data_IF_176782258902
#
_entry.id   IF_176782258902
#
_cell.length_a   1.000
_cell.length_b   1.000
_cell.length_c   1.000
_cell.angle_alpha   90.00
_cell.angle_beta   90.00
_cell.angle_gamma   90.00
#
_symmetry.space_group_name_H-M   'P 1'
#
loop_
_entity.id
_entity.type
_entity.pdbx_description
1 polymer ?
#
# COMPACT_ATOMS: atom_id res chain seq x y z
N UNK A 1 -45.21 -8.15 9.83
CA UNK A 1 -43.42 -7.92 9.68
C UNK A 1 -43.20 -6.76 10.42
N UNK A 2 -42.56 -6.57 11.19
CA UNK A 2 -41.87 -6.04 12.31
C UNK A 2 -41.06 -4.71 11.92
N UNK A 3 -41.65 -3.79 12.50
CA UNK A 3 -40.84 -2.53 11.70
C UNK A 3 -39.43 -2.47 12.22
N UNK A 4 -39.13 -2.92 13.22
CA UNK A 4 -37.79 -2.95 13.22
C UNK A 4 -36.80 -3.93 12.00
N UNK A 5 -37.03 -4.56 11.84
CA UNK A 5 -37.06 -5.69 9.99
C UNK A 5 -37.38 -4.89 9.03
N UNK A 6 -38.03 -4.44 8.64
CA UNK A 6 -38.40 -3.29 7.69
C UNK A 6 -37.56 -2.27 7.64
N UNK A 7 -37.36 -1.85 8.17
CA UNK A 7 -36.10 -0.52 8.75
C UNK A 7 -35.14 -0.96 8.07
N UNK A 8 -34.42 -2.07 8.84
CA UNK A 8 -32.70 -2.68 8.87
C UNK A 8 -32.71 -3.07 7.32
N UNK A 9 -34.07 -3.66 6.54
CA UNK A 9 -33.63 -3.99 5.15
C UNK A 9 -34.15 -2.73 4.19
N UNK A 10 -34.82 -1.48 4.78
CA UNK A 10 -34.65 -0.45 3.92
C UNK A 10 -32.87 0.40 4.26
N UNK A 11 -32.57 0.41 5.67
CA UNK A 11 -30.96 0.87 5.54
C UNK A 11 -29.62 -0.27 5.05
N UNK A 12 -30.14 -0.89 4.46
CA UNK A 12 -29.40 -1.93 3.98
C UNK A 12 -29.13 -1.77 2.21
N UNK A 13 -30.85 -1.86 1.53
CA UNK A 13 -31.05 -1.96 0.38
C UNK A 13 -31.84 -0.35 -0.16
N UNK A 14 -31.95 0.41 0.66
CA UNK A 14 -32.61 1.68 0.31
C UNK A 14 -34.23 1.71 -0.21
N UNK A 15 -34.73 2.07 -0.81
CA UNK A 15 -36.27 2.26 -1.09
C UNK A 15 -36.54 1.18 -1.83
N UNK A 16 -36.40 -0.07 -2.46
CA UNK A 16 -36.57 -0.92 -3.07
C UNK A 16 -37.79 -1.76 -2.38
N UNK A 17 -39.04 -1.65 -2.86
CA UNK A 17 -40.14 -2.49 -2.56
C UNK A 17 -39.74 -4.13 -2.16
N UNK A 18 -39.73 -4.41 -3.27
CA UNK A 18 -39.86 -5.96 -3.46
C UNK A 18 -38.42 -6.88 -2.46
N UNK A 19 -37.81 -5.84 -1.67
CA UNK A 19 -36.37 -6.05 -1.08
C UNK A 19 -36.68 -6.15 0.47
N UNK A 20 -37.65 -5.01 0.87
CA UNK A 20 -37.92 -4.37 2.05
C UNK A 20 -39.03 -5.16 2.74
N UNK A 21 -40.08 -5.75 1.65
CA UNK A 21 -41.18 -6.53 2.11
C UNK A 21 -41.04 -7.57 1.76
N UNK A 22 -40.06 -8.83 1.43
CA UNK A 22 -40.14 -9.98 1.74
C UNK A 22 -40.05 -10.47 3.34
N UNK A 23 -40.86 -11.66 2.99
CA UNK A 23 -40.74 -12.65 4.19
C UNK A 23 -39.60 -13.64 4.07
N UNK A 24 -38.34 -12.79 5.65
CA UNK A 24 -37.05 -12.62 5.54
C UNK A 24 -36.23 -12.61 4.55
N UNK A 25 -34.95 -12.00 4.71
CA UNK A 25 -33.95 -11.77 3.64
C UNK A 25 -33.69 -12.53 2.43
N UNK A 26 -34.55 -12.84 1.77
CA UNK A 26 -34.65 -13.25 0.51
C UNK A 26 -33.51 -12.58 -0.71
N UNK A 27 -32.97 -11.70 -0.34
CA UNK A 27 -32.49 -11.09 -1.43
C UNK A 27 -30.91 -10.52 -0.96
N UNK A 28 -30.60 -11.32 0.18
CA UNK A 28 -29.57 -10.77 0.54
C UNK A 28 -28.27 -11.29 -0.63
N UNK A 29 -28.68 -12.77 -0.81
CA UNK A 29 -27.38 -13.20 -1.85
C UNK A 29 -27.62 -12.41 -3.19
N UNK A 30 -28.75 -12.08 -3.73
CA UNK A 30 -28.93 -11.71 -5.45
C UNK A 30 -28.20 -10.02 -5.10
N UNK A 31 -28.55 -9.05 -3.68
CA UNK A 31 -27.72 -8.15 -3.73
C UNK A 31 -26.27 -8.27 -3.63
N UNK A 32 -25.36 -8.97 -2.53
CA UNK A 32 -24.24 -9.36 -2.49
C UNK A 32 -23.50 -10.02 -3.80
N UNK A 33 -24.39 -11.38 -4.60
CA UNK A 33 -23.78 -10.54 -6.25
C UNK A 33 -24.12 -9.75 -6.90
N UNK A 34 -24.64 -8.87 -6.94
CA UNK A 34 -24.42 -7.53 -7.70
C UNK A 34 -23.66 -6.50 -7.24
N UNK A 35 -23.20 -6.35 -5.78
CA UNK A 35 -22.50 -5.33 -5.11
C UNK A 35 -20.63 -6.36 -5.74
N UNK A 36 -20.78 -7.88 -6.09
CA UNK A 36 -19.75 -8.05 -6.01
C UNK A 36 -19.24 -7.92 -7.82
N UNK A 37 -20.58 -8.03 -8.32
CA UNK A 37 -20.11 -7.84 -9.64
C UNK A 37 -20.09 -6.57 -10.49
N UNK A 38 -20.48 -5.64 -9.52
CA UNK A 38 -20.35 -3.78 -9.95
C UNK A 38 -18.96 -3.52 -9.94
N UNK A 39 -18.78 -2.56 -11.22
CA UNK A 39 -17.54 -1.94 -11.74
C UNK A 39 -17.43 -0.58 -11.34
N UNK A 40 -16.75 0.30 -10.79
CA UNK A 40 -16.26 1.88 -10.64
C UNK A 40 -16.69 2.28 -12.45
N UNK A 41 -16.62 2.03 -13.51
CA UNK A 41 -16.68 2.18 -14.49
C UNK A 41 -18.11 2.06 -14.70
N UNK A 42 -19.31 1.68 -14.65
CA UNK A 42 -20.27 1.40 -14.40
C UNK A 42 -20.84 2.42 -13.90
N UNK A 43 -20.54 3.04 -12.96
CA UNK A 43 -21.09 4.07 -12.08
C UNK A 43 -20.75 5.61 -12.98
N UNK A 44 -19.52 5.56 -13.59
CA UNK A 44 -19.03 6.94 -13.84
C UNK A 44 -19.96 6.73 -15.54
N UNK A 45 -20.20 5.50 -16.42
CA UNK A 45 -20.86 5.63 -17.39
C UNK A 45 -22.39 6.21 -17.07
N UNK A 46 -23.19 6.31 -16.07
CA UNK A 46 -24.26 7.04 -15.10
C UNK A 46 -23.94 8.40 -15.19
N UNK A 47 -22.82 9.30 -15.11
CA UNK A 47 -22.70 10.58 -15.33
C UNK A 47 -22.79 11.34 -16.07
N UNK A 48 -23.78 10.91 -17.22
CA UNK A 48 -25.07 11.62 -18.75
C UNK A 48 -26.11 12.08 -18.22
N UNK A 49 -26.67 11.44 -17.04
CA UNK A 49 -28.25 11.21 -16.31
C UNK A 49 -28.54 10.10 -16.25
N UNK A 50 -29.85 10.17 -15.34
CA UNK A 50 -30.61 8.81 -15.12
C UNK A 50 -30.95 7.91 -16.13
N UNK A 51 -30.77 8.61 -17.49
CA UNK A 51 -31.33 7.28 -18.66
C UNK A 51 -29.91 6.61 -19.10
N UNK A 52 -28.73 6.67 -18.46
CA UNK A 52 -27.78 5.51 -18.57
C UNK A 52 -27.38 4.83 -17.69
N UNK A 53 -28.34 4.64 -16.09
CA UNK A 53 -28.36 3.83 -15.51
C UNK A 53 -28.46 2.44 -16.25
N UNK A 54 -28.02 1.86 -16.78
CA UNK A 54 -28.20 0.28 -16.94
C UNK A 54 -28.67 -0.22 -15.90
N UNK A 55 -30.18 -1.28 -16.48
CA UNK A 55 -30.69 -1.83 -15.48
C UNK A 55 -29.97 -3.00 -14.79
N UNK A 56 -29.15 -3.34 -14.96
CA UNK A 56 -28.25 -4.25 -13.83
C UNK A 56 -28.20 -3.37 -12.75
N UNK A 57 -27.71 -2.11 -12.59
CA UNK A 57 -27.31 -1.46 -11.10
C UNK A 57 -28.38 -0.72 -10.42
N UNK A 58 -29.36 -1.21 -11.16
CA UNK A 58 -31.09 -0.53 -10.19
C UNK A 58 -30.94 -1.15 -8.51
N UNK A 59 -29.94 -2.10 -8.49
CA UNK A 59 -30.11 -2.12 -7.31
C UNK A 59 -29.30 -1.78 -6.00
N UNK A 60 -27.97 -1.06 -6.97
CA UNK A 60 -27.06 -0.47 -6.04
C UNK A 60 -27.41 1.49 -6.21
N UNK A 61 -28.52 1.85 -7.44
CA UNK A 61 -28.53 3.09 -7.59
C UNK A 61 -29.74 3.43 -7.64
N UNK A 62 -30.40 4.43 -7.17
CA UNK A 62 -31.70 4.73 -6.94
C UNK A 62 -31.80 6.32 -7.63
N UNK A 63 -33.16 6.00 -8.30
CA UNK A 63 -33.40 7.55 -8.60
C UNK A 63 -33.61 8.69 -7.49
N UNK A 64 -33.51 10.02 -7.74
CA UNK A 64 -33.75 10.81 -6.56
C UNK A 64 -34.36 11.90 -7.08
N UNK A 65 -35.78 12.04 -6.91
CA UNK A 65 -36.43 13.48 -7.63
C UNK A 65 -36.86 14.48 -6.83
N UNK A 66 -36.35 15.82 -7.52
CA UNK A 66 -37.10 16.78 -7.07
C UNK A 66 -37.64 17.34 -6.65
N UNK A 67 -37.98 18.30 -6.00
CA UNK A 67 -39.54 18.68 -5.25
C UNK A 67 -40.18 19.14 -6.08
N UNK A 68 -39.77 19.77 -7.21
CA UNK A 68 -40.35 20.20 -8.70
C UNK A 68 -40.99 18.99 -9.43
N UNK A 69 -40.20 18.17 -9.16
CA UNK A 69 -41.21 16.49 -9.82
C UNK A 69 -40.94 16.69 -10.81
N UNK A 70 -40.05 17.34 -11.70
CA UNK A 70 -39.00 17.27 -12.82
C UNK A 70 -37.90 17.42 -12.79
N UNK A 71 -37.13 17.80 -12.07
CA UNK A 71 -35.33 17.43 -12.44
C UNK A 71 -35.81 15.64 -11.23
N UNK A 72 -34.79 14.61 -12.04
CA UNK A 72 -34.42 13.59 -11.47
C UNK A 72 -32.43 13.60 -11.44
N UNK A 73 -32.41 12.79 -10.21
CA UNK A 73 -30.93 12.56 -10.16
C UNK A 73 -30.69 11.02 -9.87
N UNK A 74 -29.38 10.44 -9.58
CA UNK A 74 -29.02 9.03 -9.30
C UNK A 74 -28.23 9.39 -7.85
N UNK A 75 -29.00 8.63 -6.88
CA UNK A 75 -28.28 8.45 -5.67
C UNK A 75 -28.10 6.98 -5.78
N UNK A 76 -26.82 6.71 -4.48
CA UNK A 76 -26.71 5.26 -3.97
C UNK A 76 -27.91 5.01 -3.19
N UNK A 77 -28.11 3.66 -3.03
CA UNK A 77 -29.72 3.43 -2.72
C UNK A 77 -29.68 3.28 -1.26
N UNK A 78 -28.25 2.98 -0.32
CA UNK A 78 -28.42 3.69 0.98
C UNK A 78 -26.44 3.79 1.24
N UNK A 79 -26.18 4.12 2.60
CA UNK A 79 -25.25 4.32 2.96
C UNK A 79 -24.22 2.91 3.42
N UNK A 80 -25.19 1.98 3.35
CA UNK A 80 -24.66 0.59 3.70
C UNK A 80 -24.36 0.49 1.66
N UNK A 81 -24.64 0.69 0.84
CA UNK A 81 -24.39 0.54 -0.43
C UNK A 81 -22.96 1.12 -0.87
N UNK A 82 -22.77 2.19 -0.87
CA UNK A 82 -22.06 3.69 0.15
C UNK A 82 -20.71 2.74 0.10
N UNK A 83 -20.71 2.59 1.57
CA UNK A 83 -19.60 1.99 2.29
C UNK A 83 -18.99 1.15 1.46
N UNK A 84 -19.58 -0.29 1.14
CA UNK A 84 -18.97 -1.46 0.58
C UNK A 84 -18.77 -0.85 -1.07
N UNK A 85 -19.71 -0.13 -1.60
CA UNK A 85 -18.70 -0.13 -3.48
C UNK A 85 -17.60 0.76 -2.96
N UNK A 86 -17.12 1.52 -2.02
CA UNK A 86 -15.84 2.70 -1.73
C UNK A 86 -14.75 1.37 -1.42
N UNK A 87 -15.23 0.53 -0.21
CA UNK A 87 -13.96 -0.30 0.11
C UNK A 87 -13.94 -0.92 -1.03
N UNK A 88 -14.58 -1.57 -1.77
CA UNK A 88 -14.60 -2.76 -3.24
C UNK A 88 -13.85 -1.84 -3.70
N UNK A 89 -13.95 -0.89 -4.43
CA UNK A 89 -13.00 -0.38 -5.28
C UNK A 89 -12.11 0.21 -5.34
N UNK A 90 -11.32 0.68 -3.93
CA UNK A 90 -10.35 0.97 -3.41
C UNK A 90 -9.83 -0.81 -3.35
N UNK A 91 -10.20 -1.61 -2.72
CA UNK A 91 -10.06 -2.76 -2.51
C UNK A 91 -9.25 -3.97 -4.41
N UNK A 92 -10.22 -3.45 -5.21
CA UNK A 92 -9.55 -3.49 -6.54
C UNK A 92 -8.47 -3.17 -7.15
N UNK A 93 -8.67 -1.62 -6.90
CA UNK A 93 -8.02 -0.96 -7.90
C UNK A 93 -6.30 -1.10 -6.99
N UNK A 94 -6.33 -1.23 -5.68
CA UNK A 94 -5.36 -2.09 -5.13
C UNK A 94 -4.81 -3.03 -5.44
N UNK A 95 -5.56 -4.24 -5.75
CA UNK A 95 -5.03 -5.22 -6.17
C UNK A 95 -4.66 -5.28 -7.85
N UNK A 96 -5.25 -4.68 -8.51
CA UNK A 96 -4.97 -4.70 -9.70
C UNK A 96 -3.35 -4.10 -9.97
N UNK A 97 -3.14 -3.19 -8.63
CA UNK A 97 -1.43 -2.89 -9.01
C UNK A 97 -0.42 -4.16 -8.19
N UNK A 98 -1.02 -4.73 -7.45
CA UNK A 98 -0.15 -5.87 -7.14
C UNK A 98 -0.20 -7.11 -7.97
N UNK A 99 -1.12 -7.13 -8.70
CA UNK A 99 -1.50 -8.52 -9.26
C UNK A 99 -0.67 -7.67 -10.77
N UNK A 100 -0.61 -6.52 -11.22
CA UNK A 100 0.53 -6.26 -11.76
C UNK A 100 2.19 -5.99 -11.85
N UNK A 101 2.32 -6.04 -10.41
CA UNK A 101 3.77 -6.49 -9.70
C UNK A 101 3.82 -7.51 -10.10
N UNK A 102 2.90 -8.13 -9.46
CA UNK A 102 3.18 -10.15 -9.61
C UNK A 102 3.47 -10.64 -10.77
N UNK A 103 2.49 -10.59 -11.50
CA UNK A 103 2.49 -11.26 -13.35
C UNK A 103 3.31 -10.74 -14.16
N UNK A 104 3.87 -9.23 -13.96
CA UNK A 104 5.33 -8.51 -14.67
C UNK A 104 6.70 -9.57 -13.86
N UNK A 105 6.73 -10.37 -13.02
CA UNK A 105 7.91 -10.37 -12.47
C UNK A 105 8.95 -10.98 -13.73
N UNK A 106 8.21 -11.60 -14.55
CA UNK A 106 9.41 -12.11 -15.68
C UNK A 106 9.41 -11.58 -17.28
N UNK A 107 8.57 -10.64 -17.53
CA UNK A 107 9.00 -9.24 -18.48
C UNK A 107 9.75 -8.43 -18.57
N UNK A 108 10.82 -8.72 -19.14
CA UNK A 108 12.18 -7.51 -18.90
C UNK A 108 11.55 -6.44 -19.44
N UNK A 109 10.72 -6.55 -20.85
CA UNK A 109 10.48 -5.16 -21.10
C UNK A 109 9.76 -4.01 -20.70
N UNK A 110 9.49 -4.39 -19.01
CA UNK A 110 8.51 -3.62 -18.18
C UNK A 110 8.97 -3.89 -16.60
N UNK A 111 10.19 -4.47 -16.74
CA UNK A 111 10.98 -4.48 -15.38
C UNK A 111 10.85 -2.99 -14.72
N UNK A 112 11.52 -1.80 -15.26
CA UNK A 112 11.53 -0.66 -14.99
C UNK A 112 10.75 -0.25 -14.51
N UNK A 113 9.25 -0.50 -15.16
CA UNK A 113 8.13 -0.06 -14.18
C UNK A 113 7.60 -0.82 -13.37
N UNK A 114 7.71 -1.90 -13.27
CA UNK A 114 7.55 -2.21 -12.35
C UNK A 114 8.00 -2.26 -10.75
N UNK A 115 9.14 -1.90 -11.24
CA UNK A 115 9.94 -1.25 -10.11
C UNK A 115 9.33 -0.69 -9.46
N UNK A 116 9.15 0.30 -10.23
CA UNK A 116 8.97 1.83 -9.94
C UNK A 116 7.39 1.25 -8.88
N UNK A 117 6.56 1.08 -9.72
CA UNK A 117 5.26 0.43 -9.05
C UNK A 117 5.80 0.03 -7.85
N UNK A 118 6.31 -0.82 -8.21
CA UNK A 118 7.03 -1.60 -6.65
C UNK A 118 7.30 -0.60 -5.44
N UNK A 119 8.40 0.16 -6.02
CA UNK A 119 8.79 1.45 -4.88
C UNK A 119 7.48 2.18 -4.22
N UNK A 120 6.93 2.66 -5.35
CA UNK A 120 6.17 3.32 -4.71
C UNK A 120 4.90 2.64 -3.92
N UNK A 121 4.43 1.71 -3.70
CA UNK A 121 3.91 0.69 -2.88
C UNK A 121 4.49 0.73 -1.58
N UNK A 122 5.38 0.11 -1.97
CA UNK A 122 6.38 0.22 -1.01
C UNK A 122 6.37 1.57 0.36
N UNK A 123 6.51 2.23 -0.58
CA UNK A 123 6.53 3.72 0.37
C UNK A 123 4.98 3.68 1.03
N UNK A 124 4.27 3.33 0.40
CA UNK A 124 2.43 3.38 0.85
C UNK A 124 2.31 2.75 2.21
N UNK A 125 3.07 1.82 2.20
CA UNK A 125 3.18 0.53 3.19
C UNK A 125 3.80 0.78 4.45
N UNK A 126 5.30 1.39 4.19
CA UNK A 126 6.49 1.95 5.04
C UNK A 126 5.79 2.84 6.03
N UNK A 127 5.09 3.74 4.88
CA UNK A 127 4.06 4.92 5.86
C UNK A 127 3.19 4.82 7.16
N UNK A 128 2.58 3.43 6.23
CA UNK A 128 0.89 3.39 7.45
C UNK A 128 1.68 2.48 8.65
N UNK A 129 1.06 3.02 9.94
CA UNK A 129 1.16 1.86 11.12
C UNK A 129 1.19 0.58 10.31
N UNK A 130 2.38 0.09 11.04
CA UNK A 130 2.36 -1.71 10.69
C UNK A 130 3.13 -2.32 11.03
N UNK A 131 2.67 -3.46 11.49
CA UNK A 131 3.99 -4.69 11.65
C UNK A 131 4.41 -5.23 10.31
N UNK A 132 5.69 -5.33 10.53
CA UNK A 132 6.57 -5.53 8.93
C UNK A 132 7.58 -6.91 9.48
N UNK A 133 7.53 -8.01 8.78
CA UNK A 133 8.19 -9.68 8.95
C UNK A 133 9.25 -8.73 8.04
N UNK A 134 10.67 -9.05 9.04
CA UNK A 134 11.67 -8.76 8.31
C UNK A 134 12.63 -10.05 8.56
N UNK A 135 13.73 -10.04 8.17
CA UNK A 135 15.25 -11.02 8.63
C UNK A 135 16.31 -10.30 8.22
N UNK A 136 17.72 -11.26 8.80
CA UNK A 136 18.70 -11.11 8.57
C UNK A 136 19.38 -11.51 6.77
N UNK A 137 19.56 -11.13 5.97
CA UNK A 137 19.93 -11.98 4.86
C UNK A 137 21.21 -13.38 5.07
N UNK A 138 21.39 -13.10 6.04
CA UNK A 138 22.58 -14.22 6.80
C UNK A 138 21.76 -15.33 7.74
N UNK A 139 20.35 -15.41 7.83
CA UNK A 139 19.72 -15.52 9.02
C UNK A 139 18.14 -15.98 8.18
N UNK A 140 17.69 -17.55 8.48
CA UNK A 140 16.36 -17.35 8.35
C UNK A 140 15.48 -16.99 9.31
N UNK A 141 15.97 -16.79 10.64
CA UNK A 141 14.78 -16.64 11.39
C UNK A 141 14.27 -15.10 11.37
N UNK A 142 13.12 -15.28 11.20
CA UNK A 142 11.48 -13.95 10.91
C UNK A 142 11.59 -13.53 12.34
N UNK A 143 12.03 -12.03 11.85
CA UNK A 143 11.71 -10.70 13.02
C UNK A 143 10.56 -10.12 12.71
N UNK A 144 9.99 -9.61 13.70
CA UNK A 144 8.62 -8.07 13.38
C UNK A 144 9.55 -6.93 13.86
N UNK A 145 9.00 -5.73 12.97
CA UNK A 145 9.36 -4.40 13.10
C UNK A 145 8.28 -3.96 13.14
N UNK A 146 7.85 -3.09 14.45
CA UNK A 146 6.67 -2.06 14.51
C UNK A 146 6.81 -1.13 13.69
N UNK A 147 6.72 -0.64 12.96
CA UNK A 147 6.63 1.13 12.82
C UNK A 147 5.07 1.79 12.76
N UNK A 148 6.00 2.83 13.51
CA UNK A 148 4.38 3.70 14.05
C UNK A 148 5.04 5.12 13.42
N UNK A 149 4.46 5.29 12.24
CA UNK A 149 4.75 6.68 11.49
C UNK A 149 3.98 7.80 11.90
N UNK A 150 3.92 8.82 12.49
CA UNK A 150 3.36 9.55 12.64
C UNK A 150 3.77 11.13 12.24
N UNK A 151 4.93 10.91 11.26
CA UNK A 151 5.55 12.30 10.11
C UNK A 151 5.94 11.42 8.61
N UNK A 152 5.84 12.37 8.25
CA UNK A 152 6.72 12.39 7.03
C UNK A 152 7.11 13.62 6.83
N UNK A 153 8.52 13.38 6.24
CA UNK A 153 9.31 14.20 5.95
C UNK A 153 9.94 14.33 4.51
N UNK A 154 10.20 15.03 3.74
CA UNK A 154 10.62 15.04 2.37
C UNK A 154 11.65 15.92 2.08
N UNK A 155 12.69 15.44 2.22
CA UNK A 155 13.84 16.28 1.73
C UNK A 155 14.48 16.34 0.39
N UNK A 156 15.30 17.16 0.30
CA UNK A 156 16.78 17.51 -1.01
C UNK A 156 17.92 17.01 -0.68
N UNK A 157 18.12 17.47 0.88
CA UNK A 157 19.25 17.18 1.54
C UNK A 157 19.41 16.55 3.01
N UNK A 158 20.26 16.07 3.22
CA UNK A 158 20.48 15.18 4.69
C UNK A 158 20.99 16.00 5.82
N UNK A 159 21.59 17.43 5.27
CA UNK A 159 21.63 18.58 6.48
C UNK A 159 20.53 19.36 6.52
N UNK A 160 19.26 18.91 6.04
CA UNK A 160 17.66 19.63 6.65
C UNK A 160 17.20 19.10 7.36
N UNK A 161 17.64 17.76 7.36
CA UNK A 161 16.15 17.22 8.71
C UNK A 161 17.15 16.94 10.15
N UNK A 162 16.09 17.19 11.26
CA UNK A 162 16.23 17.10 12.07
C UNK A 162 16.04 15.59 12.41
N UNK A 163 16.54 14.59 13.11
CA UNK A 163 16.21 13.00 13.43
C UNK A 163 15.31 13.02 14.08
N UNK A 164 14.21 12.07 14.34
CA UNK A 164 13.18 11.76 15.57
C UNK A 164 12.49 10.68 14.68
N UNK A 165 12.11 9.95 15.97
CA UNK A 165 11.72 8.13 16.12
C UNK A 165 9.83 8.82 15.60
N UNK A 166 9.92 7.89 15.26
CA UNK A 166 7.97 7.79 14.24
C UNK A 166 7.76 9.02 13.07
N UNK A 167 9.09 9.20 12.83
CA UNK A 167 9.34 9.85 11.21
C UNK A 167 10.17 9.00 10.27
N UNK A 168 9.17 8.90 8.90
CA UNK A 168 9.40 8.62 7.56
C UNK A 168 10.26 9.57 6.84
N UNK A 169 11.38 9.28 6.73
CA UNK A 169 11.80 10.12 5.44
C UNK A 169 12.07 9.52 4.25
N UNK A 170 12.08 10.57 3.28
CA UNK A 170 11.82 9.98 2.02
C UNK A 170 12.35 11.32 1.23
N UNK A 171 13.56 11.36 0.61
CA UNK A 171 14.40 11.68 -0.47
C UNK A 171 13.01 12.43 -1.65
N UNK A 172 13.47 13.64 -2.34
CA UNK A 172 12.25 14.21 -3.25
C UNK A 172 12.72 13.36 -4.73
N UNK A 173 14.14 13.44 -4.87
CA UNK A 173 14.89 12.90 -6.14
C UNK A 173 15.02 11.48 -6.23
N UNK A 174 14.57 10.89 -6.75
CA UNK A 174 15.10 9.50 -7.34
C UNK A 174 16.28 8.72 -7.39
N UNK A 175 17.22 9.62 -7.37
CA UNK A 175 18.55 9.66 -7.81
C UNK A 175 19.10 9.63 -6.43
N UNK A 176 18.71 9.60 -5.00
CA UNK A 176 19.61 9.59 -3.95
C UNK A 176 20.30 8.92 -3.84
N UNK A 177 21.31 8.79 -3.95
CA UNK A 177 22.29 7.54 -4.26
C UNK A 177 22.64 6.42 -3.81
N UNK A 178 22.29 6.16 -2.44
CA UNK A 178 22.49 5.15 -1.65
C UNK A 178 20.93 4.71 -1.12
N UNK A 179 20.30 5.17 -1.18
CA UNK A 179 18.68 4.60 -0.15
C UNK A 179 17.28 5.86 -0.49
N UNK A 180 16.44 4.52 -0.49
CA UNK A 180 15.47 5.25 -1.33
C UNK A 180 14.26 6.20 0.30
N UNK A 181 14.70 5.49 1.28
CA UNK A 181 14.03 6.41 2.30
C UNK A 181 14.80 5.83 3.98
N UNK A 182 14.38 5.91 4.64
CA UNK A 182 14.84 5.45 6.17
C UNK A 182 13.90 5.97 7.04
N UNK A 183 13.67 5.48 8.26
CA UNK A 183 13.41 5.69 9.60
C UNK A 183 14.21 5.83 10.55
N UNK A 184 13.78 6.40 11.78
CA UNK A 184 14.54 6.01 13.56
C UNK A 184 13.52 5.29 14.10
N UNK A 185 14.05 3.72 14.59
CA UNK A 185 13.44 3.21 15.86
C UNK A 185 14.45 2.90 17.31
N UNK A 186 14.16 3.77 17.76
CA UNK A 186 15.22 3.77 19.32
C UNK A 186 16.56 4.50 18.52
N UNK A 187 17.63 3.61 18.74
CA UNK A 187 18.91 4.44 18.46
C UNK A 187 19.62 3.74 17.14
N UNK A 188 18.47 2.93 16.22
CA UNK A 188 18.60 2.21 14.78
C UNK A 188 17.99 3.11 14.03
N UNK A 189 18.57 3.17 12.89
CA UNK A 189 18.08 3.44 11.65
C UNK A 189 18.28 2.70 10.41
N UNK A 190 17.00 2.31 10.18
CA UNK A 190 16.84 1.87 9.56
C UNK A 190 16.68 2.58 7.84
N UNK A 191 17.69 1.93 6.65
CA UNK A 191 18.15 2.58 5.81
C UNK A 191 17.11 1.64 4.56
N UNK A 192 16.18 2.09 4.10
CA UNK A 192 15.04 0.95 3.17
C UNK A 192 16.10 1.66 1.68
N UNK A 193 16.17 0.25 0.91
CA UNK A 193 16.75 0.02 -0.22
C UNK A 193 14.87 -0.96 -0.88
N UNK A 194 14.14 -0.32 -1.92
CA UNK A 194 13.15 -0.74 -2.32
C UNK A 194 13.80 -2.04 -3.45
N UNK A 195 13.63 -3.25 -3.91
CA UNK A 195 13.95 -3.79 -5.50
C UNK A 195 12.97 -4.87 -5.39
N UNK A 196 12.62 -4.95 -6.70
CA UNK A 196 11.93 -6.41 -7.61
C UNK A 196 13.27 -7.26 -7.89
N UNK A 197 13.92 -7.18 -7.90
CA UNK A 197 15.16 -8.11 -8.02
C UNK A 197 16.13 -8.74 -6.74
N UNK A 198 16.19 -9.95 -7.17
CA UNK A 198 17.48 -10.36 -6.46
C UNK A 198 18.98 -10.43 -6.01
N UNK A 199 19.34 -9.18 -7.11
CA UNK A 199 20.71 -8.78 -7.26
C UNK A 199 20.52 -7.33 -7.64
N UNK A 200 20.76 -6.57 -6.08
CA UNK A 200 20.59 -4.99 -6.00
C UNK A 200 22.26 -4.76 -5.48
N UNK A 201 23.03 -4.39 -6.28
CA UNK A 201 24.19 -4.06 -5.83
C UNK A 201 23.93 -2.69 -5.39
N UNK A 202 24.97 -2.33 -4.07
CA UNK A 202 24.96 -1.13 -3.26
C UNK A 202 26.14 -0.21 -3.83
N UNK A 203 25.71 1.55 -3.79
CA UNK A 203 26.84 1.97 -4.30
C UNK A 203 27.57 2.47 -3.04
N UNK A 204 28.73 1.81 -2.60
CA UNK A 204 29.71 2.17 -1.75
C UNK A 204 30.14 3.49 -1.29
N UNK A 205 30.68 4.29 -2.11
CA UNK A 205 30.74 5.22 -1.75
C UNK A 205 29.90 6.44 -1.44
N UNK A 206 27.95 6.17 -1.54
CA UNK A 206 27.12 7.11 -1.43
C UNK A 206 26.37 6.13 -0.17
N UNK A 207 26.18 5.29 0.08
CA UNK A 207 26.10 4.50 1.38
C UNK A 207 26.75 5.41 2.57
N UNK A 208 28.69 5.37 2.48
CA UNK A 208 29.77 5.22 3.56
C UNK A 208 29.14 7.31 3.62
N UNK A 209 29.19 7.79 2.74
CA UNK A 209 28.90 9.09 2.62
C UNK A 209 27.24 9.53 3.73
N UNK A 210 26.00 8.91 3.13
CA UNK A 210 25.40 8.83 4.39
C UNK A 210 25.37 8.66 5.90
N UNK A 211 26.20 7.41 6.03
CA UNK A 211 25.98 6.64 7.45
C UNK A 211 27.38 8.00 7.82
N UNK A 212 28.61 8.65 7.35
CA UNK A 212 29.43 9.50 7.80
C UNK A 212 29.10 10.51 8.35
N UNK A 213 27.65 11.16 7.50
CA UNK A 213 26.49 12.45 7.77
C UNK A 213 26.04 12.12 9.10
N UNK A 214 25.34 10.74 8.94
CA UNK A 214 24.27 10.41 10.56
C UNK A 214 25.19 10.32 11.79
N UNK A 215 26.58 9.72 11.66
CA UNK A 215 27.60 9.74 12.64
C UNK A 215 27.87 10.88 13.16
N UNK A 216 27.71 11.65 12.69
CA UNK A 216 28.24 13.38 12.98
C UNK A 216 27.34 13.70 13.62
N UNK A 217 25.67 13.36 13.72
CA UNK A 217 24.66 13.86 13.98
C UNK A 217 24.82 13.44 15.24
N UNK A 218 25.14 11.95 15.22
CA UNK A 218 25.38 10.75 16.48
C UNK A 218 25.86 9.95 16.64
N UNK A 219 26.92 10.05 17.45
CA UNK A 219 28.21 8.51 17.37
C UNK A 219 27.69 7.22 17.61
N UNK A 220 26.62 7.45 18.51
CA UNK A 220 25.65 6.46 18.95
C UNK A 220 24.29 5.91 17.88
N UNK A 221 24.44 6.54 17.19
CA UNK A 221 23.63 5.72 16.17
C UNK A 221 24.25 4.46 15.22
N UNK A 222 23.08 3.51 14.92
CA UNK A 222 22.99 2.06 14.46
C UNK A 222 22.49 2.07 13.11
N UNK A 223 23.52 1.14 12.75
CA UNK A 223 22.36 1.58 11.21
C UNK A 223 22.39 0.18 10.70
N UNK A 224 20.86 -0.36 9.86
CA UNK A 224 20.37 -1.75 9.34
C UNK A 224 20.11 -1.09 7.57
N UNK A 225 20.94 -1.58 6.77
CA UNK A 225 20.51 -1.72 5.60
C UNK A 225 19.18 -2.82 5.50
N UNK A 226 18.14 -2.59 4.97
CA UNK A 226 16.63 -3.08 4.65
C UNK A 226 16.67 -3.14 3.12
N UNK A 227 16.86 -4.21 2.48
CA UNK A 227 15.97 -4.24 1.28
C UNK A 227 14.74 -4.75 1.20
N UNK A 228 13.87 -4.69 0.75
CA UNK A 228 11.89 -4.13 0.63
C UNK A 228 11.73 -4.82 -0.13
N UNK A 229 11.34 -5.93 -0.41
CA UNK A 229 10.79 -6.84 -1.64
C UNK A 229 9.63 -7.38 -1.22
N UNK A 230 9.37 -7.74 -2.67
CA UNK A 230 7.99 -8.53 -2.45
C UNK A 230 8.17 -9.66 -2.29
N UNK A 231 6.91 -10.07 -1.38
CA UNK A 231 6.79 -11.66 -0.49
C UNK A 231 7.43 -12.53 -1.47
N UNK A 232 7.51 -12.39 -2.87
CA UNK A 232 7.51 -13.96 -3.74
C UNK A 232 8.99 -13.98 -3.26
N UNK A 233 10.03 -13.12 -3.22
CA UNK A 233 11.55 -12.53 -3.42
C UNK A 233 12.11 -13.20 -1.96
N UNK A 234 11.18 -13.18 -0.84
CA UNK A 234 11.54 -12.95 0.68
C UNK A 234 12.80 -13.94 1.05
N UNK A 235 12.36 -15.72 0.79
CA UNK A 235 12.70 -16.29 1.35
C UNK A 235 14.22 -16.40 0.38
N UNK A 236 14.25 -15.98 -1.07
CA UNK A 236 14.82 -16.28 -1.51
C UNK A 236 16.35 -15.64 -1.32
N UNK A 237 15.95 -13.88 -1.05
CA UNK A 237 16.80 -12.54 -1.38
C UNK A 237 17.99 -12.78 -0.54
N UNK A 238 19.42 -13.04 -0.95
CA UNK A 238 20.48 -13.06 -0.29
C UNK A 238 21.60 -12.18 -0.24
N UNK A 239 22.62 -12.14 0.94
CA UNK A 239 23.07 -10.93 0.96
C UNK A 239 23.78 -10.45 -0.38
N UNK A 240 23.54 -8.82 -0.39
CA UNK A 240 24.12 -7.79 -1.60
C UNK A 240 25.33 -7.53 -1.29
N UNK A 241 25.92 -7.62 -2.22
CA UNK A 241 27.31 -6.91 -2.63
C UNK A 241 27.62 -5.42 -2.74
N UNK A 242 28.62 -4.93 -2.66
CA UNK A 242 29.10 -3.10 -2.85
C UNK A 242 29.98 -3.10 -4.00
N UNK A 243 29.74 -1.97 -4.49
CA UNK A 243 30.13 -1.94 -6.01
C UNK A 243 30.57 -0.06 -6.52
N UNK A 244 31.55 0.21 -6.42
CA UNK A 244 32.39 1.36 -6.74
C UNK A 244 31.30 2.52 -7.74
N UNK A 245 31.16 1.58 -8.58
CA UNK A 245 30.14 1.88 -10.01
C UNK A 245 29.68 0.59 -10.53
N UNK A 246 28.93 0.85 -10.99
CA UNK A 246 28.08 -0.29 -11.70
C UNK A 246 28.68 -0.77 -12.37
N UNK A 247 29.05 -1.91 -12.24
CA UNK A 247 29.82 -3.25 -12.77
C UNK A 247 30.92 -3.35 -12.55
N UNK A 248 31.76 -2.50 -11.05
CA UNK A 248 33.12 -2.17 -10.94
C UNK A 248 32.55 -3.25 -9.48
N UNK A 249 33.47 -4.28 -9.01
CA UNK A 249 33.09 -4.71 -7.51
C UNK A 249 34.26 -3.92 -6.95
N UNK A 250 34.30 -3.90 -5.24
CA UNK A 250 35.39 -3.61 -4.41
C UNK A 250 36.22 -4.38 -4.15
N UNK A 251 37.71 -3.48 -4.22
CA UNK A 251 38.88 -4.77 -3.74
C UNK A 251 39.27 -4.21 -2.55
N UNK A 252 38.51 -2.92 -1.60
CA UNK A 252 38.92 -2.60 -0.65
C UNK A 252 37.56 -1.81 0.21
N UNK A 253 37.25 -2.74 1.04
CA UNK A 253 35.64 -2.01 1.84
C UNK A 253 36.29 -1.22 2.91
N UNK A 254 35.62 0.29 2.72
CA UNK A 254 35.85 0.74 4.41
C UNK A 254 35.38 -0.28 5.49
N UNK A 255 36.04 -0.25 6.70
CA UNK A 255 35.21 -1.52 7.47
C UNK A 255 34.01 -0.38 8.22
N UNK A 256 33.52 0.77 8.40
CA UNK A 256 32.40 1.02 8.41
C UNK A 256 31.35 0.37 7.70
N UNK A 257 31.06 0.19 6.45
CA UNK A 257 30.65 -0.50 5.48
C UNK A 257 30.64 -2.16 5.58
N UNK A 258 31.60 -2.56 5.95
CA UNK A 258 31.27 -3.86 5.92
C UNK A 258 30.50 -4.30 7.04
N UNK A 259 30.51 -3.21 8.22
CA UNK A 259 29.72 -3.74 9.85
C UNK A 259 28.58 -3.43 9.61
N UNK A 260 27.89 -3.19 8.62
CA UNK A 260 26.39 -2.57 8.27
C UNK A 260 25.84 -4.37 8.36
N UNK A 261 24.82 -4.61 8.94
CA UNK A 261 23.99 -5.87 8.88
C UNK A 261 22.91 -5.66 8.08
N UNK A 262 22.65 -6.79 7.32
CA UNK A 262 21.82 -6.35 6.18
C UNK A 262 21.12 -7.30 6.40
N UNK A 263 19.67 -6.65 6.24
CA UNK A 263 18.33 -7.26 6.22
C UNK A 263 17.17 -7.48 4.98
N UNK A 264 16.23 -8.60 5.13
CA UNK A 264 15.08 -8.05 4.09
C UNK A 264 14.10 -7.80 4.45
N UNK A 265 12.87 -7.27 4.55
CA UNK A 265 11.64 -7.19 4.68
C UNK A 265 10.73 -7.08 3.60
N UNK A 266 9.54 -8.32 3.70
CA UNK A 266 8.84 -8.57 2.66
C UNK A 266 7.47 -7.66 2.88
N UNK A 267 6.99 -7.04 1.79
CA UNK A 267 5.38 -6.18 1.22
C UNK A 267 5.07 -7.67 1.19
N UNK A 268 3.67 -8.23 1.71
CA UNK A 268 3.31 -9.05 1.47
C UNK A 268 1.99 -8.42 0.39
N UNK A 269 1.40 -9.49 -0.59
CA UNK A 269 1.03 -9.35 -1.62
C UNK A 269 -0.72 -9.34 -1.15
N UNK A 270 -1.17 -8.27 -0.68
CA UNK A 270 -2.38 -7.83 -0.16
C UNK A 270 -3.76 -9.19 -0.61
N UNK A 271 -3.91 -9.90 0.64
CA UNK A 271 -4.97 -10.85 -0.33
C UNK A 271 -6.22 -10.90 0.66
N UNK A 272 -7.03 -9.61 0.39
CA UNK A 272 -8.19 -9.04 1.22
C UNK A 272 -7.45 -8.47 2.46
N UNK A 273 -8.70 -7.49 2.98
CA UNK A 273 -8.37 -6.74 4.77
C UNK A 273 -8.72 -8.36 5.41
N UNK A 274 -7.42 -8.54 6.28
CA UNK A 274 -7.95 -9.16 7.57
C UNK A 274 -8.51 -7.46 8.59
N UNK A 275 -9.59 -8.33 8.74
CA UNK A 275 -11.14 -7.34 8.97
C UNK A 275 -10.85 -6.93 11.04
N UNK A 276 -9.35 -6.17 10.82
CA UNK A 276 -9.30 -5.37 12.30
C UNK A 276 -8.87 -4.42 11.74
N UNK A 277 -9.63 -3.27 12.66
CA UNK A 277 -8.97 -1.93 12.77
C UNK A 277 -9.86 -0.95 11.57
N UNK A 278 -11.03 -1.05 11.53
CA UNK A 278 -11.68 0.20 11.01
C UNK A 278 -12.69 0.21 12.48
N UNK A 279 -12.26 1.37 13.52
CA UNK A 279 -12.92 1.50 14.66
C UNK A 279 -14.19 2.84 14.31
N UNK A 280 -15.62 2.03 14.77
CA UNK A 280 -16.07 2.58 14.92
C UNK A 280 -16.39 3.62 15.68
N UNK A 281 -16.83 4.52 14.95
CA UNK A 281 -17.25 6.01 15.20
C UNK A 281 -18.63 6.24 15.24
#
# INVERSE_FOLDING_TARGET
MDETFVKGLFDKYGGIPRYIFSPKDAWAQVFEGTLNSAKLDDIRQSLGGPELVRASNHKLLQYSVGEDYSTCTVKLASEYVEKRLIEKFYQQNRQQVFDFIKESKDQPMIAAIRGCFFESVAHTILRSFGKFSYRSVDSPVVLEMKLKVERKISFDKLEEIQLSEGTYYQPKFKNYPAIDSFCVVGNDIFLFQMTVSLAHPVLHSDLENTIKFFLKLDEKLSFKLVFVVPEDKFSQFTKQHYIVKKGEQISQKSSIIQSIPQFVLKIPYITGIDREEIPEE
#
